data_IF_838124122232
#
_entry.id   IF_838124122232
#
_cell.length_a   1.000
_cell.length_b   1.000
_cell.length_c   1.000
_cell.angle_alpha   90.00
_cell.angle_beta   90.00
_cell.angle_gamma   90.00
#
_symmetry.space_group_name_H-M   'P 1'
#
loop_
_entity.id
_entity.type
_entity.pdbx_description
1 polymer ?
#
# COMPACT_ATOMS: atom_id res chain seq x y z
N UNK A 1 -12.30 14.93 -5.53
CA UNK A 1 -12.09 13.64 -5.50
C UNK A 1 -10.95 13.28 -5.89
N UNK A 2 -9.92 13.33 -6.93
CA UNK A 2 -8.77 13.08 -7.03
C UNK A 2 -7.49 13.35 -5.67
N UNK A 3 -7.66 14.45 -5.32
CA UNK A 3 -6.88 14.91 -4.49
C UNK A 3 -6.80 14.03 -3.08
N UNK A 4 -8.65 13.61 -2.71
CA UNK A 4 -8.48 12.84 -1.41
C UNK A 4 -8.08 11.18 -1.93
N UNK A 5 -8.19 10.88 -2.91
CA UNK A 5 -7.55 9.27 -3.45
C UNK A 5 -5.95 9.48 -3.93
N UNK A 6 -5.28 10.43 -4.58
CA UNK A 6 -4.16 10.76 -3.75
C UNK A 6 -3.25 10.66 -2.40
N UNK A 7 -3.65 11.19 -1.47
CA UNK A 7 -3.59 11.55 -0.03
C UNK A 7 -3.71 9.93 0.53
N UNK A 8 -4.95 8.95 -0.18
CA UNK A 8 -4.91 7.97 0.72
C UNK A 8 -4.50 6.94 -0.14
N UNK A 9 -3.86 6.92 -1.23
CA UNK A 9 -2.97 6.24 -2.04
C UNK A 9 -1.71 6.13 -1.29
N UNK A 10 -1.23 7.87 -1.34
CA UNK A 10 0.13 7.85 -0.30
C UNK A 10 0.16 7.31 1.25
N UNK A 11 -0.88 7.67 1.82
CA UNK A 11 -0.98 6.56 3.44
C UNK A 11 -0.81 5.20 3.32
N UNK A 12 -1.71 4.87 2.20
CA UNK A 12 -1.61 3.63 1.55
C UNK A 12 -0.43 2.94 1.98
N UNK A 13 0.64 3.48 1.05
CA UNK A 13 2.33 3.38 0.79
C UNK A 13 3.32 3.43 1.89
N UNK A 14 2.62 4.87 2.67
CA UNK A 14 3.54 4.93 3.68
C UNK A 14 2.91 3.82 4.97
N UNK A 15 2.20 3.42 4.98
CA UNK A 15 1.62 1.97 5.70
C UNK A 15 2.33 0.62 5.58
N UNK A 16 2.18 0.25 4.41
CA UNK A 16 3.24 -0.26 3.37
C UNK A 16 4.57 -0.37 3.69
N UNK A 17 4.92 0.61 3.54
CA UNK A 17 6.68 1.25 3.85
C UNK A 17 6.62 0.60 5.23
N UNK A 18 6.20 1.30 6.42
CA UNK A 18 6.56 0.58 7.63
C UNK A 18 6.64 -0.89 8.27
N UNK A 19 5.94 -1.31 7.56
CA UNK A 19 6.10 -2.32 7.46
C UNK A 19 6.86 -3.27 7.18
N UNK A 20 7.11 -3.75 5.66
CA UNK A 20 8.11 -4.30 4.60
C UNK A 20 9.73 -3.80 4.59
N UNK A 21 9.82 -2.35 5.14
CA UNK A 21 11.29 -1.37 4.91
C UNK A 21 12.21 -2.57 6.03
N UNK A 22 11.27 -3.08 7.47
CA UNK A 22 11.85 -3.48 8.57
C UNK A 22 12.68 -4.91 8.01
N UNK A 23 11.88 -5.87 7.22
CA UNK A 23 11.51 -7.36 6.60
C UNK A 23 12.51 -7.15 5.62
N UNK A 24 13.05 -6.14 4.91
CA UNK A 24 14.02 -5.82 4.00
C UNK A 24 15.18 -5.59 4.37
N UNK A 25 15.17 -4.80 5.48
CA UNK A 25 16.54 -4.40 6.39
C UNK A 25 16.69 -5.75 7.14
N UNK A 26 15.90 -6.42 7.35
CA UNK A 26 16.15 -7.77 8.00
C UNK A 26 16.92 -9.10 7.26
N UNK A 27 17.06 -8.69 5.44
CA UNK A 27 17.36 -9.69 4.49
C UNK A 27 16.58 -10.61 4.49
N UNK A 28 15.40 -11.02 4.84
CA UNK A 28 13.95 -11.55 4.86
C UNK A 28 13.88 -11.85 3.89
N UNK A 29 13.41 -10.32 2.98
CA UNK A 29 12.70 -10.25 1.53
C UNK A 29 13.77 -9.33 0.62
N UNK A 30 13.85 -9.59 -0.30
CA UNK A 30 14.17 -8.75 -1.30
C UNK A 30 12.90 -7.51 -1.73
N UNK A 31 13.56 -6.59 -2.14
CA UNK A 31 12.62 -4.97 -2.61
C UNK A 31 11.90 -5.92 -3.57
N UNK A 32 12.37 -6.67 -4.49
CA UNK A 32 11.30 -6.70 -5.43
C UNK A 32 10.19 -7.44 -5.20
N UNK A 33 10.17 -8.90 -4.06
CA UNK A 33 9.36 -9.33 -3.56
C UNK A 33 8.66 -8.14 -2.96
N UNK A 34 8.97 -7.59 -1.61
CA UNK A 34 8.32 -6.66 -1.25
C UNK A 34 7.28 -6.01 -1.94
N UNK A 35 8.13 -5.12 -3.24
CA UNK A 35 7.05 -4.69 -3.81
C UNK A 35 5.58 -5.35 -4.52
N UNK A 36 5.75 -6.95 -4.59
CA UNK A 36 4.40 -7.53 -4.90
C UNK A 36 3.35 -7.47 -3.88
N UNK A 37 3.87 -7.27 -2.02
CA UNK A 37 2.89 -7.26 -1.46
C UNK A 37 2.22 -5.58 -1.29
N UNK A 38 2.33 -4.84 -2.07
CA UNK A 38 1.66 -3.58 -2.04
C UNK A 38 0.33 -4.10 -2.38
N UNK A 39 0.02 -4.81 -3.74
CA UNK A 39 -1.06 -5.03 -4.58
C UNK A 39 -1.49 -6.17 -4.20
N UNK A 40 -0.87 -7.19 -3.42
CA UNK A 40 -1.53 -8.61 -3.67
C UNK A 40 -1.73 -9.26 -2.18
N UNK A 41 -2.03 -10.04 -1.63
CA UNK A 41 -1.86 -11.00 -0.42
C UNK A 41 -1.10 -12.42 -1.02
N UNK A 42 -0.11 -12.91 -1.12
CA UNK A 42 0.56 -14.16 -0.89
C UNK A 42 1.46 -14.46 -0.09
N UNK A 43 1.06 -16.00 -0.10
CA UNK A 43 1.80 -16.30 1.01
C UNK A 43 3.25 -15.92 1.52
N UNK A 44 4.18 -15.62 0.59
CA UNK A 44 5.30 -15.00 0.70
C UNK A 44 5.28 -13.32 1.87
N UNK A 45 4.08 -12.59 1.18
CA UNK A 45 3.60 -11.52 2.06
C UNK A 45 3.05 -11.46 3.41
N UNK A 46 2.04 -12.68 3.71
CA UNK A 46 1.90 -13.50 4.96
C UNK A 46 2.74 -13.61 6.16
N UNK A 47 3.71 -14.28 5.37
CA UNK A 47 5.01 -14.77 6.18
C UNK A 47 5.49 -13.35 6.58
N UNK A 48 6.02 -12.94 5.92
CA UNK A 48 6.64 -11.32 6.11
C UNK A 48 6.35 -10.81 6.93
N UNK A 49 4.69 -10.60 7.39
CA UNK A 49 4.33 -10.04 7.95
C UNK A 49 4.30 -10.79 9.70
N UNK A 50 4.48 -11.96 9.65
CA UNK A 50 4.77 -12.80 10.85
C UNK A 50 5.67 -12.22 11.51
N UNK A 51 6.91 -12.06 10.40
CA UNK A 51 7.78 -12.16 10.85
C UNK A 51 8.54 -10.65 11.58
N UNK A 52 7.41 -10.18 11.22
CA UNK A 52 7.40 -8.62 11.49
C UNK A 52 7.01 -8.63 13.30
N UNK A 53 8.40 -8.77 14.17
CA UNK A 53 7.81 -9.53 15.52
C UNK A 53 8.31 -8.41 16.46
N UNK A 54 9.37 -7.70 16.20
CA UNK A 54 10.39 -7.21 16.82
C UNK A 54 10.51 -5.29 17.33
N UNK A 55 9.66 -4.37 16.42
CA UNK A 55 10.17 -3.35 16.63
C UNK A 55 8.61 -2.96 15.71
N UNK A 56 7.64 -2.21 16.33
CA UNK A 56 6.59 -1.71 16.01
C UNK A 56 6.24 -0.33 16.48
N UNK A 57 6.24 0.76 15.61
CA UNK A 57 5.70 1.86 15.78
C UNK A 57 4.37 1.93 15.76
N UNK A 58 3.49 2.12 16.75
CA UNK A 58 2.06 2.28 17.04
C UNK A 58 1.29 0.89 16.77
N UNK A 59 2.24 -0.52 16.80
CA UNK A 59 1.66 -1.90 17.02
C UNK A 59 0.85 -2.56 15.53
N UNK A 60 1.61 -1.62 14.81
CA UNK A 60 1.02 -2.43 13.45
C UNK A 60 1.15 -3.27 12.63
N UNK A 61 0.83 -4.22 12.55
CA UNK A 61 1.29 -5.98 12.51
C UNK A 61 1.07 -6.38 11.21
N UNK A 62 0.55 -5.60 10.36
CA UNK A 62 -0.45 -6.13 8.98
C UNK A 62 -0.54 -5.29 8.15
N UNK A 63 -0.72 -5.67 6.66
CA UNK A 63 -1.03 -4.94 5.72
C UNK A 63 -2.14 -5.29 4.60
N UNK A 64 -2.75 -4.47 4.80
CA UNK A 64 -4.32 -4.51 3.72
C UNK A 64 -4.11 -4.02 2.23
N UNK A 65 -3.57 -5.22 1.35
CA UNK A 65 -3.44 -4.50 -0.06
C UNK A 65 -4.79 -3.85 -0.65
N UNK A 66 -6.18 -4.17 -0.45
CA UNK A 66 -7.47 -3.78 -0.54
C UNK A 66 -7.67 -1.83 -0.31
N UNK A 67 -6.57 -1.73 0.75
CA UNK A 67 -6.72 -0.35 1.21
C UNK A 67 -5.56 0.47 -0.17
N UNK A 68 -5.14 0.07 -0.63
CA UNK A 68 -4.37 0.08 -1.75
C UNK A 68 -5.09 0.14 -3.47
N UNK A 69 -6.10 -0.28 -3.66
CA UNK A 69 -6.58 -0.82 -4.60
C UNK A 69 -7.85 0.22 -4.35
N UNK A 70 -8.33 0.37 -3.04
CA UNK A 70 -9.61 1.39 -3.01
C UNK A 70 -9.33 2.98 -3.36
N UNK A 71 -7.68 3.24 -2.92
CA UNK A 71 -7.79 4.53 -3.15
C UNK A 71 -7.09 5.02 -5.01
N UNK A 72 -6.59 3.71 -5.30
CA UNK A 72 -6.21 3.79 -6.30
C UNK A 72 -7.25 4.22 -7.39
N UNK A 73 -8.76 3.56 -7.11
CA UNK A 73 -9.94 3.38 -8.05
C UNK A 73 -10.48 4.99 -7.39
N UNK A 74 -10.22 5.55 -6.23
CA UNK A 74 -11.06 6.24 -5.89
C UNK A 74 -10.03 7.61 -6.51
N UNK A 75 -8.81 7.47 -6.85
CA UNK A 75 -7.62 8.45 -7.65
C UNK A 75 -8.13 8.41 -8.96
N UNK A 76 -8.11 7.24 -9.32
CA UNK A 76 -8.84 7.03 -11.17
C UNK A 76 -9.76 7.67 -11.10
N UNK A 77 -11.34 7.41 -10.89
CA UNK A 77 -12.46 8.34 -10.80
C UNK A 77 -12.18 9.46 -10.72
N UNK A 78 -11.91 10.12 -9.96
CA UNK A 78 -11.41 11.54 -9.67
C UNK A 78 -10.65 12.04 -10.60
N UNK A 79 -9.59 11.54 -11.29
CA UNK A 79 -9.12 11.98 -12.37
C UNK A 79 -9.86 11.99 -13.70
N UNK A 80 -10.32 10.59 -14.15
CA UNK A 80 -11.52 10.57 -15.31
C UNK A 80 -12.60 11.59 -15.14
N UNK A 81 -13.52 11.79 -13.54
CA UNK A 81 -14.12 13.02 -13.75
C UNK A 81 -13.78 14.28 -14.14
N UNK A 82 -12.49 15.07 -13.33
CA UNK A 82 -11.84 15.92 -13.60
C UNK A 82 -11.57 15.71 -15.39
N UNK A 83 -11.24 15.11 -16.05
CA UNK A 83 -11.04 15.64 -17.35
C UNK A 83 -11.82 15.11 -18.30
N UNK A 84 -13.23 14.87 -17.67
CA UNK A 84 -14.17 15.15 -18.81
C UNK A 84 -14.30 16.72 -18.94
N UNK A 85 -14.48 17.00 -20.05
CA UNK A 85 -14.59 18.05 -20.35
C UNK A 85 -16.38 18.32 -20.31
N UNK A 86 -16.67 19.37 -20.23
CA UNK A 86 -18.00 20.24 -19.95
C UNK A 86 -18.66 19.84 -21.25
N UNK A 87 -19.19 18.66 -21.31
CA UNK A 87 -20.34 18.66 -22.99
C UNK A 87 -21.13 19.69 -22.53
N UNK A 88 -20.65 20.99 -23.08
CA UNK A 88 -22.07 21.98 -23.83
C UNK A 88 -22.42 21.98 -25.26
#
# INVERSE_FOLDING_TARGET
MAIAGGAFALLSLGWWWLIFSKVVAADYLTVGQAVTCIAGASDLCTLAQALCTDDHLYGIRWYAPEAFWAAASILVAGVLLSARPARA
#
